data_IF_556519526523
#
_entry.id   IF_556519526523
#
_cell.length_a   1.000
_cell.length_b   1.000
_cell.length_c   1.000
_cell.angle_alpha   90.00
_cell.angle_beta   90.00
_cell.angle_gamma   90.00
#
_symmetry.space_group_name_H-M   'P 1'
#
loop_
_entity.id
_entity.type
_entity.pdbx_description
1 polymer ?
#
# COMPACT_ATOMS: atom_id res chain seq x y z
N UNK A 1 11.90 -0.48 4.34
CA UNK A 1 10.97 -1.22 4.41
C UNK A 1 10.34 -1.41 2.81
N UNK A 2 9.22 -0.33 3.00
CA UNK A 2 8.79 -0.27 1.66
C UNK A 2 9.43 -0.36 -0.01
N UNK A 3 10.66 0.80 0.25
CA UNK A 3 11.65 0.45 -1.12
C UNK A 3 12.02 -0.67 -1.16
N UNK A 4 12.37 -1.61 -0.14
CA UNK A 4 13.37 -2.82 -0.33
C UNK A 4 12.34 -4.25 -0.89
N UNK A 5 10.79 -3.78 -0.39
CA UNK A 5 9.64 -4.56 -0.60
C UNK A 5 9.75 -4.83 -2.12
N UNK A 6 9.87 -3.78 -2.58
CA UNK A 6 9.19 -2.78 -4.08
C UNK A 6 10.24 -3.25 -4.96
N UNK A 7 11.88 -3.18 -4.60
CA UNK A 7 13.17 -3.56 -5.52
C UNK A 7 12.81 -5.43 -5.47
N UNK A 8 12.58 -6.09 -4.48
CA UNK A 8 12.76 -7.45 -4.41
C UNK A 8 11.59 -7.71 -5.14
N UNK A 9 10.36 -7.38 -4.82
CA UNK A 9 9.04 -7.81 -5.84
C UNK A 9 9.63 -7.89 -7.47
N UNK A 10 10.14 -6.09 -7.98
CA UNK A 10 10.36 -5.98 -9.17
C UNK A 10 11.58 -6.46 -10.25
N UNK A 11 12.27 -7.65 -9.19
CA UNK A 11 13.57 -8.20 -8.98
C UNK A 11 12.78 -9.83 -9.78
N UNK A 12 11.63 -10.44 -9.04
CA UNK A 12 11.17 -11.28 -8.89
C UNK A 12 10.29 -11.24 -10.40
N UNK A 13 10.08 -10.13 -11.01
CA UNK A 13 8.57 -10.07 -12.28
C UNK A 13 9.83 -9.51 -13.29
N UNK A 14 11.37 -9.01 -13.09
CA UNK A 14 11.80 -9.08 -14.54
C UNK A 14 12.47 -10.58 -14.31
N UNK A 15 12.70 -11.30 -13.26
CA UNK A 15 13.01 -12.89 -13.73
C UNK A 15 12.06 -13.89 -14.40
N UNK A 16 10.87 -13.40 -14.01
CA UNK A 16 9.58 -14.26 -14.50
C UNK A 16 9.30 -13.67 -15.83
N UNK A 17 9.47 -12.37 -15.91
CA UNK A 17 9.53 -11.34 -17.46
C UNK A 17 10.28 -12.06 -18.92
N UNK A 18 11.55 -11.63 -18.07
CA UNK A 18 12.99 -12.13 -19.08
C UNK A 18 13.70 -13.14 -18.74
N UNK A 19 13.71 -13.01 -17.36
CA UNK A 19 14.99 -14.31 -17.07
C UNK A 19 16.41 -14.27 -17.29
N UNK A 20 17.50 -14.81 -16.54
CA UNK A 20 18.76 -14.32 -16.69
C UNK A 20 19.28 -13.25 -15.98
N UNK A 21 20.22 -12.44 -16.43
CA UNK A 21 20.47 -11.79 -15.60
C UNK A 21 21.24 -10.04 -16.24
N UNK A 22 20.68 -9.14 -15.63
CA UNK A 22 21.26 -7.81 -15.91
C UNK A 22 22.63 -7.34 -16.01
N UNK A 23 22.83 -6.16 -16.39
CA UNK A 23 23.87 -5.30 -16.52
C UNK A 23 24.93 -5.76 -15.27
N UNK A 24 24.35 -6.28 -14.01
CA UNK A 24 25.32 -6.52 -12.48
C UNK A 24 26.02 -8.06 -12.76
N UNK A 25 25.67 -8.68 -13.61
CA UNK A 25 26.09 -9.68 -14.02
C UNK A 25 25.55 -11.11 -12.77
N UNK A 26 24.73 -10.62 -12.35
CA UNK A 26 24.06 -11.71 -11.15
C UNK A 26 22.34 -12.09 -11.75
N UNK A 27 22.11 -13.06 -11.83
CA UNK A 27 20.83 -13.32 -12.16
C UNK A 27 19.68 -12.85 -11.08
N UNK A 28 18.44 -11.95 -11.66
CA UNK A 28 17.36 -11.53 -11.19
C UNK A 28 17.04 -12.30 -10.14
N UNK A 29 16.67 -13.77 -10.11
CA UNK A 29 15.72 -14.25 -9.34
C UNK A 29 16.91 -14.29 -7.63
N UNK A 30 18.24 -14.08 -8.02
CA UNK A 30 19.22 -14.63 -7.22
C UNK A 30 19.59 -13.08 -6.63
N UNK A 31 19.28 -12.18 -6.82
CA UNK A 31 19.13 -10.58 -6.12
C UNK A 31 18.06 -10.81 -5.54
N UNK A 32 16.68 -11.19 -6.07
CA UNK A 32 15.34 -11.06 -5.36
C UNK A 32 15.45 -11.90 -3.85
N UNK A 33 16.05 -12.99 -4.39
CA UNK A 33 16.41 -13.46 -2.97
C UNK A 33 17.10 -13.30 -1.67
N UNK A 34 18.06 -12.27 -2.18
CA UNK A 34 19.04 -11.91 -1.26
C UNK A 34 17.95 -10.89 -0.51
N UNK A 35 17.55 -10.07 -1.33
CA UNK A 35 17.10 -9.06 -0.80
C UNK A 35 16.15 -9.28 -0.04
N UNK A 36 14.99 -10.38 -0.46
CA UNK A 36 14.07 -11.05 0.75
C UNK A 36 14.43 -11.62 1.91
N UNK A 37 15.57 -12.24 1.64
CA UNK A 37 16.09 -12.86 2.74
C UNK A 37 16.61 -11.46 3.81
N UNK A 38 17.36 -10.31 3.26
CA UNK A 38 17.35 -9.37 3.92
C UNK A 38 16.12 -8.61 4.97
N UNK A 39 15.39 -8.55 3.90
CA UNK A 39 13.74 -8.07 4.31
C UNK A 39 13.36 -9.30 5.82
N UNK A 40 13.26 -10.34 5.57
CA UNK A 40 13.13 -11.17 6.87
C UNK A 40 14.12 -11.15 7.92
N UNK A 41 15.54 -11.20 7.91
CA UNK A 41 15.84 -10.72 8.62
C UNK A 41 15.98 -9.67 9.70
N UNK A 42 15.86 -8.76 8.72
CA UNK A 42 15.71 -6.81 9.75
C UNK A 42 14.86 -6.25 9.64
N UNK A 43 14.18 -6.34 8.74
CA UNK A 43 12.61 -6.15 8.53
C UNK A 43 11.75 -6.71 9.57
N UNK A 44 11.67 -8.23 9.97
CA UNK A 44 10.57 -8.68 10.54
C UNK A 44 10.63 -8.86 11.88
N UNK A 45 10.05 -8.38 12.59
CA UNK A 45 10.41 -8.56 14.12
C UNK A 45 9.42 -10.22 14.90
N UNK A 46 10.22 -10.93 14.87
CA UNK A 46 9.66 -12.63 14.73
C UNK A 46 9.46 -12.64 16.54
N UNK A 47 9.62 -11.45 17.27
CA UNK A 47 9.33 -11.78 18.78
C UNK A 47 8.11 -11.08 19.05
N UNK A 48 7.63 -10.70 18.06
CA UNK A 48 6.36 -9.83 17.92
C UNK A 48 5.29 -10.29 16.53
N UNK A 49 5.54 -11.84 17.08
CA UNK A 49 4.66 -12.52 15.92
C UNK A 49 4.30 -12.28 14.30
N UNK A 50 5.81 -11.68 14.11
CA UNK A 50 6.35 -11.17 12.45
C UNK A 50 5.90 -10.09 12.29
N UNK A 51 5.97 -9.01 13.46
CA UNK A 51 5.81 -7.83 12.86
C UNK A 51 6.81 -7.37 11.49
N UNK A 52 5.93 -6.78 10.84
CA UNK A 52 6.64 -5.54 9.54
C UNK A 52 6.98 -4.50 10.36
N UNK A 53 8.36 -4.13 10.37
CA UNK A 53 9.05 -3.20 10.89
C UNK A 53 9.12 -2.02 9.71
N UNK A 54 8.88 -0.28 10.31
CA UNK A 54 9.35 -0.03 9.35
C UNK A 54 10.75 0.32 8.34
N UNK A 55 11.97 -0.07 9.27
CA UNK A 55 12.70 -0.43 8.30
C UNK A 55 13.59 -1.09 9.43
N UNK A 56 14.96 -1.45 9.01
CA UNK A 56 16.21 -2.43 9.60
C UNK A 56 16.96 -0.84 10.72
N UNK A 57 16.58 0.21 11.00
CA UNK A 57 17.45 1.31 11.33
C UNK A 57 16.49 1.95 12.67
N UNK A 58 15.12 1.03 13.02
CA UNK A 58 14.45 1.78 13.76
C UNK A 58 14.52 1.80 14.69
N UNK A 59 14.97 0.17 15.43
CA UNK A 59 15.56 0.56 16.74
C UNK A 59 14.25 -0.18 17.68
N UNK A 60 14.01 0.32 18.61
CA UNK A 60 13.14 -0.03 19.82
C UNK A 60 11.90 0.51 20.12
N UNK A 61 11.41 1.49 18.35
CA UNK A 61 10.32 2.59 17.88
C UNK A 61 9.64 1.40 17.67
N UNK A 62 8.89 0.99 18.15
CA UNK A 62 7.80 -0.51 17.60
C UNK A 62 6.23 0.76 16.86
N UNK A 63 6.68 0.80 15.70
CA UNK A 63 4.95 0.87 15.06
C UNK A 63 5.25 0.25 13.61
N UNK A 64 4.02 0.36 13.36
CA UNK A 64 3.63 0.06 12.02
C UNK A 64 3.04 0.83 11.07
N UNK A 65 3.42 0.85 10.50
CA UNK A 65 3.18 1.84 9.01
C UNK A 65 2.41 0.86 7.54
N UNK A 66 0.83 0.91 7.94
CA UNK A 66 -0.27 0.26 6.78
C UNK A 66 0.15 0.23 5.73
N UNK A 67 0.95 1.35 5.27
CA UNK A 67 1.01 1.68 3.83
C UNK A 67 2.21 1.12 3.17
N UNK A 68 3.34 0.44 4.61
CA UNK A 68 4.29 -0.60 4.02
C UNK A 68 3.88 -2.27 3.81
N UNK A 69 2.63 -2.65 4.29
CA UNK A 69 1.74 -4.13 4.39
C UNK A 69 1.50 -4.11 2.95
N UNK A 70 2.26 -5.27 2.22
CA UNK A 70 2.56 -5.16 0.71
C UNK A 70 2.01 -6.78 0.98
N UNK A 71 0.73 -7.19 1.32
CA UNK A 71 0.65 -8.54 1.44
C UNK A 71 0.51 -9.60 0.12
N UNK A 72 0.40 -8.81 -1.11
CA UNK A 72 0.50 -9.64 -2.71
C UNK A 72 2.14 -10.18 -2.77
N UNK A 73 2.96 -8.91 -2.54
CA UNK A 73 4.27 -9.44 -2.54
C UNK A 73 5.02 -10.18 -2.08
N UNK A 74 4.55 -10.39 -0.48
CA UNK A 74 4.75 -11.66 0.90
C UNK A 74 4.28 -13.08 0.20
N UNK A 75 3.44 -13.07 -0.70
CA UNK A 75 3.10 -14.07 -0.82
C UNK A 75 3.87 -14.64 -2.20
N UNK A 76 4.30 -13.68 -3.15
CA UNK A 76 5.50 -14.01 -4.32
C UNK A 76 7.08 -14.51 -3.27
N UNK A 77 7.28 -13.73 -2.00
CA UNK A 77 8.35 -13.67 -1.35
C UNK A 77 8.60 -15.33 -1.03
N UNK A 78 6.95 -15.78 -0.07
CA UNK A 78 7.14 -16.77 0.15
C UNK A 78 7.19 -18.01 -0.57
N UNK A 79 6.70 -17.61 -1.79
CA UNK A 79 6.77 -18.69 -3.05
C UNK A 79 8.60 -19.06 -3.45
N UNK A 80 8.96 -17.58 -3.54
CA UNK A 80 10.44 -17.16 -4.29
C UNK A 80 11.37 -18.03 -2.81
N UNK A 81 11.20 -18.27 -2.27
CA UNK A 81 12.24 -18.53 -0.98
C UNK A 81 12.12 -19.97 -0.40
N UNK A 82 10.65 -20.69 -0.93
CA UNK A 82 10.09 -21.90 -0.20
C UNK A 82 9.59 -21.53 1.55
N UNK A 83 9.34 -20.79 1.96
CA UNK A 83 8.67 -19.94 3.21
C UNK A 83 7.75 -19.65 3.19
N UNK A 84 6.50 -20.31 3.02
CA UNK A 84 5.20 -19.72 2.42
C UNK A 84 4.40 -19.44 3.61
N UNK A 85 4.40 -20.80 5.09
CA UNK A 85 4.10 -20.31 6.32
C UNK A 85 4.46 -19.25 7.17
N UNK A 86 6.10 -19.03 6.72
CA UNK A 86 6.29 -18.11 7.10
C UNK A 86 6.32 -16.42 7.03
N UNK A 87 6.03 -16.12 5.69
CA UNK A 87 5.77 -15.61 5.10
C UNK A 87 3.60 -15.09 5.28
N UNK A 88 3.14 -16.20 5.21
CA UNK A 88 1.59 -16.40 5.78
C UNK A 88 1.28 -15.89 7.01
N UNK A 89 2.35 -15.87 8.26
CA UNK A 89 2.34 -15.41 9.59
C UNK A 89 2.21 -13.95 9.20
N UNK A 90 3.48 -12.97 8.53
CA UNK A 90 3.54 -11.58 8.09
C UNK A 90 1.83 -11.20 7.62
N UNK A 91 1.57 -11.98 7.03
CA UNK A 91 0.39 -11.39 5.99
C UNK A 91 -0.71 -11.31 7.19
N UNK A 92 -1.09 -12.43 7.77
CA UNK A 92 -1.86 -12.68 9.44
C UNK A 92 -1.57 -11.27 10.24
N UNK A 93 -0.86 -11.46 10.60
CA UNK A 93 -0.66 -10.09 11.25
C UNK A 93 -0.43 -8.77 10.99
N UNK A 94 -0.07 -8.16 9.70
CA UNK A 94 -0.47 -7.23 8.92
C UNK A 94 -1.86 -6.77 9.17
N UNK A 95 -3.07 -7.88 8.33
CA UNK A 95 -4.42 -7.74 8.41
C UNK A 95 -5.03 -8.17 9.31
N UNK A 96 -4.17 -8.64 10.45
CA UNK A 96 -5.07 -8.23 12.07
C UNK A 96 -4.70 -6.86 12.05
N UNK A 97 -3.61 -6.00 12.46
CA UNK A 97 -3.26 -4.85 12.90
C UNK A 97 -3.90 -3.60 12.07
N UNK A 98 -4.18 -3.65 10.46
CA UNK A 98 -5.12 -3.12 9.82
C UNK A 98 -6.83 -3.43 9.74
N UNK A 99 -7.20 -4.10 10.62
CA UNK A 99 -8.25 -4.34 10.97
C UNK A 99 -8.70 -4.02 12.37
N UNK A 100 -7.69 -3.65 13.33
CA UNK A 100 -7.72 -3.01 14.75
C UNK A 100 -7.35 -1.68 14.79
N UNK A 101 -6.92 -1.20 13.68
CA UNK A 101 -6.52 0.28 13.36
C UNK A 101 -8.02 0.87 12.74
N UNK A 102 -8.82 0.09 12.30
CA UNK A 102 -10.25 0.77 12.10
C UNK A 102 -11.15 0.56 13.08
N UNK A 103 -11.30 1.48 14.40
CA UNK A 103 -12.20 1.44 15.03
C UNK A 103 -12.50 2.80 15.82
N UNK A 104 -13.78 2.58 16.53
CA UNK A 104 -14.69 3.73 16.90
C UNK A 104 -13.87 4.77 18.31
N UNK A 105 -12.71 4.41 18.27
CA UNK A 105 -12.45 5.28 19.30
C UNK A 105 -11.45 6.19 18.32
N UNK A 106 -10.97 5.63 16.97
CA UNK A 106 -10.13 6.57 15.94
C UNK A 106 -11.66 7.21 14.90
N UNK A 107 -12.82 6.78 15.25
CA UNK A 107 -13.51 7.65 14.25
C UNK A 107 -13.58 6.53 12.95
N UNK A 108 -13.23 5.62 12.86
CA UNK A 108 -12.47 5.20 11.33
C UNK A 108 -12.98 3.92 11.17
N UNK A 109 -13.72 3.52 11.97
CA UNK A 109 -14.39 2.21 12.00
C UNK A 109 -15.57 1.51 10.59
N UNK A 110 -16.35 2.50 9.83
CA UNK A 110 -16.99 2.22 8.77
C UNK A 110 -16.05 2.80 7.58
N UNK A 111 -15.50 4.28 7.91
CA UNK A 111 -14.85 4.74 6.66
C UNK A 111 -13.69 4.58 5.88
N UNK A 112 -12.89 3.01 6.53
CA UNK A 112 -11.55 2.44 6.00
C UNK A 112 -10.23 3.18 6.41
N UNK A 113 -10.71 4.61 6.99
CA UNK A 113 -8.89 5.85 6.71
C UNK A 113 -8.23 5.10 7.46
N UNK A 114 -7.14 4.21 7.06
CA UNK A 114 -5.85 3.67 8.04
C UNK A 114 -5.56 4.90 8.53
N UNK A 115 -4.55 4.84 9.69
CA UNK A 115 -3.78 5.64 10.23
C UNK A 115 -2.42 5.34 9.40
N UNK A 116 -1.88 6.86 8.74
CA UNK A 116 -0.91 6.44 8.92
C UNK A 116 0.87 5.98 9.36
N UNK A 117 0.18 6.07 10.70
CA UNK A 117 1.17 5.20 11.70
C UNK A 117 0.16 4.55 13.01
N UNK A 118 0.59 3.62 13.20
CA UNK A 118 -0.10 2.76 14.37
C UNK A 118 1.45 2.14 15.42
N UNK A 119 0.39 1.51 16.56
CA UNK A 119 1.06 0.66 17.30
C UNK A 119 0.39 -0.71 16.94
N UNK A 120 1.47 -1.95 17.14
CA UNK A 120 0.88 -3.34 16.94
C UNK A 120 -0.61 -3.92 17.56
N UNK A 121 -0.86 -3.04 17.94
CA UNK A 121 -3.06 -2.91 18.13
C UNK A 121 -3.64 -2.23 17.02
N UNK A 122 -2.91 -1.38 16.27
CA UNK A 122 -3.73 -0.66 15.74
C UNK A 122 -4.28 0.65 16.38
N UNK A 123 -3.76 0.99 17.22
CA UNK A 123 -3.84 2.50 18.15
C UNK A 123 -2.78 3.18 17.33
N UNK A 124 -3.45 4.62 17.06
CA UNK A 124 -2.73 5.49 16.35
C UNK A 124 -1.33 6.11 16.93
N UNK A 125 -0.13 6.03 16.59
CA UNK A 125 1.05 6.34 17.05
C UNK A 125 2.14 6.68 16.40
N UNK A 126 2.48 7.77 16.13
CA UNK A 126 3.52 8.99 15.78
C UNK A 126 4.94 7.39 15.65
N UNK A 127 5.49 7.72 15.27
CA UNK A 127 6.85 7.56 15.04
C UNK A 127 8.12 8.34 16.00
N UNK A 128 9.18 7.76 16.62
CA UNK A 128 9.67 8.87 17.49
C UNK A 128 10.15 10.45 16.89
N UNK A 129 10.30 9.62 15.37
CA UNK A 129 10.45 11.31 15.15
C UNK A 129 9.15 12.22 14.55
N UNK A 130 8.43 12.25 15.26
CA UNK A 130 7.15 12.95 15.09
C UNK A 130 6.19 12.99 14.14
N UNK A 131 5.70 11.91 13.31
CA UNK A 131 4.85 11.75 12.00
C UNK A 131 3.80 12.36 12.32
N UNK A 132 3.06 12.49 11.60
CA UNK A 132 1.04 12.48 11.93
C UNK A 132 0.74 10.84 11.47
N UNK A 133 -0.39 11.32 12.43
CA UNK A 133 -1.14 9.64 12.04
C UNK A 133 -2.06 10.11 11.49
N UNK A 134 -2.76 10.90 10.69
CA UNK A 134 -4.15 11.08 9.94
C UNK A 134 -3.98 10.17 9.20
N UNK A 135 -4.86 9.95 7.78
CA UNK A 135 -4.80 9.88 7.14
C UNK A 135 -4.33 10.21 5.90
N UNK A 136 -3.12 10.37 5.76
CA UNK A 136 -1.97 11.74 4.96
C UNK A 136 -1.23 10.73 4.04
N UNK A 137 -0.54 11.09 3.48
CA UNK A 137 0.36 10.63 2.06
C UNK A 137 1.05 9.26 2.45
N UNK A 138 1.34 8.59 3.74
CA UNK A 138 1.73 7.57 3.80
C UNK A 138 0.63 6.59 3.48
N UNK A 139 -0.55 7.01 4.56
CA UNK A 139 -1.74 5.87 4.66
C UNK A 139 -2.40 5.86 2.99
N UNK A 140 -2.27 6.67 2.22
CA UNK A 140 -2.95 6.76 0.88
C UNK A 140 -2.63 5.79 -0.07
N UNK A 141 -1.36 5.05 0.11
CA UNK A 141 -1.47 4.06 -0.44
C UNK A 141 -1.59 2.81 -0.10
N UNK A 142 -2.22 2.54 1.28
CA UNK A 142 -3.03 2.01 1.43
C UNK A 142 -3.98 0.51 0.66
N UNK A 143 -5.02 1.70 -0.07
CA UNK A 143 -6.03 0.84 -0.73
C UNK A 143 -5.11 0.49 -2.23
N UNK A 144 -4.07 0.80 -2.36
CA UNK A 144 -3.41 0.42 -3.95
C UNK A 144 -2.74 -1.57 -3.14
N UNK A 145 -2.00 -1.23 -2.22
CA UNK A 145 -1.64 -2.25 -1.49
C UNK A 145 -1.92 -3.70 -1.29
N UNK A 146 -3.56 -3.19 -0.64
CA UNK A 146 -4.59 -4.30 -0.91
C UNK A 146 -5.42 -4.39 -1.64
N UNK A 147 -5.57 -3.57 -2.47
CA UNK A 147 -6.14 -3.77 -3.82
C UNK A 147 -5.77 -4.94 -4.68
N UNK A 148 -4.36 -4.94 -4.82
CA UNK A 148 -3.46 -5.73 -5.13
C UNK A 148 -3.44 -6.71 -4.31
N UNK A 149 -3.26 -7.20 -3.67
CA UNK A 149 -3.58 -8.44 -2.80
C UNK A 149 -4.93 -9.18 -3.37
N UNK A 150 -6.26 -8.42 -3.28
CA UNK A 150 -7.44 -8.67 -3.82
C UNK A 150 -7.31 -9.32 -4.95
N UNK A 151 -7.31 -8.44 -5.94
CA UNK A 151 -7.20 -8.27 -7.49
C UNK A 151 -6.35 -10.25 -7.77
N UNK A 152 -5.32 -9.97 -7.21
CA UNK A 152 -3.95 -11.45 -7.66
C UNK A 152 -4.84 -12.95 -6.33
N UNK A 153 -4.87 -12.53 -5.34
CA UNK A 153 -5.45 -13.96 -4.52
C UNK A 153 -6.91 -14.03 -3.96
N UNK A 154 -7.66 -13.03 -4.34
CA UNK A 154 -8.86 -13.26 -3.54
C UNK A 154 -9.32 -13.23 -2.45
N UNK A 155 -8.40 -12.19 -1.49
CA UNK A 155 -8.07 -12.23 0.14
C UNK A 155 -9.34 -11.72 0.62
N UNK A 156 -10.32 -12.25 1.61
CA UNK A 156 -11.41 -12.10 1.69
C UNK A 156 -11.38 -10.87 3.08
N UNK A 157 -9.93 -10.89 3.69
CA UNK A 157 -9.93 -9.54 4.56
C UNK A 157 -9.79 -8.49 3.60
N UNK A 158 -9.04 -8.13 2.67
CA UNK A 158 -8.52 -7.15 1.78
C UNK A 158 -10.13 -6.43 1.54
N UNK A 159 -10.86 -7.59 0.68
CA UNK A 159 -12.49 -7.41 0.29
C UNK A 159 -12.95 -6.59 1.63
N UNK A 160 -12.75 -7.29 2.64
CA UNK A 160 -13.78 -6.39 4.05
C UNK A 160 -13.31 -4.73 4.10
N UNK A 161 -11.80 -4.97 3.99
CA UNK A 161 -11.13 -3.38 4.18
C UNK A 161 -11.62 -2.21 2.97
N UNK A 162 -11.87 -3.39 1.79
CA UNK A 162 -11.85 -2.29 0.65
C UNK A 162 -12.96 -2.01 0.21
N UNK A 163 -13.82 -2.75 0.94
CA UNK A 163 -15.63 -2.58 0.93
C UNK A 163 -16.10 -0.98 1.84
N UNK A 164 -15.04 -0.60 2.84
CA UNK A 164 -15.39 0.33 4.01
C UNK A 164 -14.60 1.64 3.14
N UNK A 165 -13.31 1.75 2.34
CA UNK A 165 -12.91 2.71 2.09
C UNK A 165 -13.34 3.00 0.76
N UNK A 166 -13.58 2.08 -0.01
CA UNK A 166 -14.23 2.50 -1.69
C UNK A 166 -15.52 3.50 -1.32
N UNK A 167 -16.28 2.72 -0.05
CA UNK A 167 -17.71 3.10 0.17
C UNK A 167 -17.45 4.57 0.38
N UNK A 168 -16.48 5.06 1.08
CA UNK A 168 -16.12 6.63 1.55
C UNK A 168 -15.44 7.50 0.54
N UNK A 169 -14.61 6.78 -0.32
CA UNK A 169 -14.38 7.57 -1.48
C UNK A 169 -15.34 7.77 -3.02
N UNK A 170 -16.05 6.70 -2.69
CA UNK A 170 -17.19 6.79 -4.07
C UNK A 170 -18.32 7.75 -3.47
N UNK A 171 -18.25 8.13 -1.79
CA UNK A 171 -19.41 9.03 -1.71
C UNK A 171 -18.74 10.43 -1.56
N UNK A 172 -17.70 10.65 -1.72
CA UNK A 172 -16.99 11.95 -1.93
C UNK A 172 -16.37 12.35 -3.45
N UNK A 173 -16.52 11.83 -4.24
CA UNK A 173 -16.46 11.79 -5.38
C UNK A 173 -14.92 12.15 -5.70
N UNK A 174 -14.45 11.30 -7.21
CA UNK A 174 -13.05 11.16 -7.84
C UNK A 174 -12.72 12.92 -7.38
N UNK A 175 -13.68 13.71 -7.90
CA UNK A 175 -13.27 14.92 -8.37
C UNK A 175 -12.52 16.06 -6.77
N UNK A 176 -13.49 15.04 -5.78
CA UNK A 176 -13.52 16.00 -4.55
C UNK A 176 -12.41 15.40 -3.20
N UNK A 177 -11.99 14.21 -3.94
CA UNK A 177 -10.57 13.72 -3.35
C UNK A 177 -9.61 14.55 -2.68
N UNK A 178 -8.92 15.13 -1.18
CA UNK A 178 -8.11 15.80 -1.01
C UNK A 178 -6.81 15.58 -0.97
N UNK A 179 -6.02 15.45 -0.09
CA UNK A 179 -4.57 14.99 0.15
C UNK A 179 -4.49 14.97 1.36
N UNK A 180 -5.54 14.68 2.36
CA UNK A 180 -5.42 14.31 3.51
C UNK A 180 -6.48 14.39 4.21
N UNK A 181 -6.72 14.04 5.17
CA UNK A 181 -7.97 13.56 5.72
C UNK A 181 -7.89 12.99 7.64
N UNK A 182 -8.69 13.76 8.09
CA UNK A 182 -8.52 13.13 9.66
C UNK A 182 -9.25 11.92 9.66
N UNK A 183 -8.98 11.09 10.80
CA UNK A 183 -9.37 9.29 10.60
C UNK A 183 -10.97 9.53 10.48
N UNK A 184 -11.47 10.22 11.04
CA UNK A 184 -13.03 10.36 11.26
C UNK A 184 -13.70 10.60 9.74
N UNK A 185 -12.90 10.94 8.71
CA UNK A 185 -13.30 11.31 7.46
C UNK A 185 -13.25 13.52 6.98
N UNK A 186 -12.91 13.79 8.42
CA UNK A 186 -12.91 15.24 7.78
C UNK A 186 -11.64 15.33 6.96
N UNK A 187 -12.39 16.31 5.92
CA UNK A 187 -11.16 16.81 4.86
C UNK A 187 -9.82 17.54 5.56
N UNK A 188 -8.48 17.41 5.68
CA UNK A 188 -7.75 18.25 6.02
C UNK A 188 -6.22 18.15 5.29
N UNK A 189 -6.88 18.81 4.10
CA UNK A 189 -5.54 19.04 3.16
C UNK A 189 -4.00 19.45 3.47
N UNK A 190 -3.24 18.51 2.66
CA UNK A 190 -1.61 18.99 3.60
C UNK A 190 -1.01 20.03 3.35
N UNK A 191 -0.91 21.26 4.10
CA UNK A 191 -0.89 21.97 4.05
C UNK A 191 0.28 22.55 3.02
N UNK A 192 1.37 21.78 2.86
CA UNK A 192 2.37 22.15 1.71
C UNK A 192 2.10 22.05 0.47
N UNK A 193 0.40 21.72 0.16
CA UNK A 193 -0.56 21.33 -1.09
C UNK A 193 -0.60 22.87 -1.83
N UNK A 194 -0.67 22.79 -2.93
CA UNK A 194 -0.51 24.66 -3.69
C UNK A 194 -2.26 24.99 -3.73
N UNK A 195 -2.65 25.88 -3.03
CA UNK A 195 -3.62 26.58 -2.66
C UNK A 195 -4.83 26.52 -3.77
N UNK A 196 -6.07 25.83 -3.05
CA UNK A 196 -6.89 25.52 -4.59
C UNK A 196 -6.65 24.55 -5.21
N UNK A 197 -5.94 23.68 -5.17
CA UNK A 197 -5.69 22.25 -5.52
C UNK A 197 -4.49 21.33 -4.86
N UNK A 198 -5.64 20.73 -3.62
CA UNK A 198 -5.33 20.12 -3.16
C UNK A 198 -5.54 18.32 -3.68
N UNK A 199 -5.47 18.15 -4.80
CA UNK A 199 -5.47 16.93 -5.48
C UNK A 199 -3.95 15.89 -5.65
N UNK A 200 -3.97 14.91 -5.17
CA UNK A 200 -2.90 14.17 -5.51
C UNK A 200 -3.07 12.79 -6.54
N UNK A 201 -2.50 12.28 -6.82
CA UNK A 201 -2.47 11.18 -7.88
C UNK A 201 -3.00 10.10 -6.91
N UNK A 202 -1.71 10.04 -5.82
CA UNK A 202 -1.93 8.81 -5.18
C UNK A 202 -3.07 8.48 -4.62
N UNK A 203 -3.99 9.79 -3.56
CA UNK A 203 -4.87 9.93 -3.53
C UNK A 203 -5.94 9.24 -4.21
N UNK A 204 -6.59 9.86 -4.96
CA UNK A 204 -7.33 9.50 -6.26
C UNK A 204 -7.17 8.12 -6.99
N UNK A 205 -6.06 7.94 -7.44
CA UNK A 205 -5.76 6.42 -7.74
C UNK A 205 -5.37 5.34 -7.10
N UNK A 206 -4.92 5.41 -5.61
CA UNK A 206 -5.12 4.40 -4.91
C UNK A 206 -6.51 3.80 -4.49
N UNK A 207 -7.33 5.17 -4.04
CA UNK A 207 -9.15 4.70 -4.23
C UNK A 207 -9.86 4.17 -4.97
N UNK A 208 -9.40 4.29 -6.40
CA UNK A 208 -9.53 3.80 -8.18
C UNK A 208 -9.24 2.29 -7.80
N UNK A 209 -7.76 1.85 -7.48
CA UNK A 209 -7.67 0.53 -7.39
C UNK A 209 -7.95 -0.41 -5.93
N UNK A 210 -8.25 0.17 -5.23
CA UNK A 210 -9.43 0.06 -3.71
C UNK A 210 -10.52 -0.49 -4.23
N UNK A 211 -10.94 0.25 -5.49
CA UNK A 211 -12.33 0.12 -5.80
C UNK A 211 -12.74 -0.72 -6.86
N UNK A 212 -11.66 -1.27 -7.28
CA UNK A 212 -11.78 -2.71 -8.19
C UNK A 212 -11.77 -3.67 -7.42
N UNK A 213 -12.63 -4.03 -6.00
CA UNK A 213 -13.16 -5.09 -5.39
C UNK A 213 -14.63 -5.43 -5.64
N UNK A 214 -14.88 -4.24 -6.39
CA UNK A 214 -16.77 -4.31 -6.58
C UNK A 214 -17.07 -3.71 -7.72
N UNK A 215 -17.76 -4.51 -8.52
CA UNK A 215 -18.62 -4.08 -9.89
C UNK A 215 -19.29 -3.25 -9.40
N UNK A 216 -20.06 -2.48 -7.99
CA UNK A 216 -21.01 -1.05 -7.93
C UNK A 216 -20.36 -0.25 -8.16
N UNK A 217 -18.97 -0.33 -7.96
CA UNK A 217 -17.65 1.00 -7.80
C UNK A 217 -17.31 1.49 -9.64
N UNK A 218 -17.70 0.62 -10.38
CA UNK A 218 -17.19 0.93 -11.82
C UNK A 218 -17.31 2.72 -12.36
N UNK A 219 -18.77 3.64 -11.57
CA UNK A 219 -18.53 4.75 -12.03
C UNK A 219 -17.42 5.48 -11.57
N UNK A 220 -17.29 5.30 -10.14
CA UNK A 220 -16.21 6.11 -9.58
C UNK A 220 -14.82 5.79 -10.21
N UNK A 221 -14.49 4.15 -10.35
CA UNK A 221 -13.39 3.63 -11.19
C UNK A 221 -13.19 5.09 -12.46
N UNK A 222 -14.33 4.68 -13.36
CA UNK A 222 -13.94 5.62 -14.87
C UNK A 222 -13.81 6.90 -14.08
N UNK A 223 -14.10 8.01 -13.11
CA UNK A 223 -14.48 9.14 -12.99
C UNK A 223 -12.45 9.23 -12.53
N UNK A 224 -12.27 8.14 -11.90
CA UNK A 224 -10.97 8.39 -11.17
C UNK A 224 -9.97 8.36 -12.22
N UNK A 225 -10.26 7.01 -13.00
CA UNK A 225 -9.18 7.12 -14.21
C UNK A 225 -8.82 8.50 -15.16
N UNK A 226 -10.16 8.72 -15.38
CA UNK A 226 -9.71 10.00 -16.10
C UNK A 226 -9.18 11.63 -15.66
N UNK A 227 -9.35 11.36 -14.36
CA UNK A 227 -8.58 12.37 -13.26
C UNK A 227 -7.24 12.02 -13.29
N UNK A 228 -6.90 10.70 -13.28
CA UNK A 228 -5.28 10.33 -13.05
C UNK A 228 -4.75 10.28 -14.36
N UNK A 229 -5.67 10.33 -15.54
CA UNK A 229 -4.92 10.07 -16.79
C UNK A 229 -4.61 11.71 -17.46
N UNK A 230 -5.25 12.54 -17.28
CA UNK A 230 -4.78 14.09 -17.00
C UNK A 230 -3.23 13.77 -17.40
N UNK A 231 -2.59 13.26 -15.66
CA UNK A 231 -0.69 13.67 -15.48
C UNK A 231 -0.78 15.09 -14.47
N UNK A 232 -2.16 15.45 -14.74
CA UNK A 232 -1.96 16.88 -13.44
C UNK A 232 -2.73 17.20 -11.85
N UNK A 233 -2.78 15.57 -11.32
CA UNK A 233 -2.90 15.29 -10.07
C UNK A 233 -1.58 15.58 -9.23
N UNK A 234 -0.48 16.83 -9.57
CA UNK A 234 0.19 16.86 -9.56
C UNK A 234 0.92 18.04 -7.67
N UNK A 235 -0.28 17.87 -6.54
CA UNK A 235 0.17 18.57 -5.62
C UNK A 235 1.15 17.65 -4.55
N UNK A 236 1.92 18.97 -4.22
CA UNK A 236 3.30 18.69 -3.18
C UNK A 236 4.41 17.79 -3.85
N UNK A 237 4.49 17.04 -4.73
CA UNK A 237 5.52 16.34 -5.43
C UNK A 237 5.04 16.16 -6.85
N UNK A 238 6.16 16.61 -8.03
CA UNK A 238 5.71 16.02 -9.01
C UNK A 238 6.79 14.33 -9.74
N UNK A 239 7.35 14.17 -9.04
CA UNK A 239 8.04 12.86 -9.03
C UNK A 239 7.17 11.62 -8.49
N UNK A 240 6.88 11.97 -7.32
CA UNK A 240 6.08 10.97 -6.94
C UNK A 240 4.67 10.57 -7.01
N UNK A 241 4.11 12.21 -7.41
CA UNK A 241 2.43 11.78 -8.15
C UNK A 241 2.79 11.20 -9.54
N UNK A 242 3.57 11.60 -10.63
CA UNK A 242 3.90 10.42 -11.54
C UNK A 242 4.03 9.46 -11.60
N UNK A 243 4.69 9.06 -10.43
CA UNK A 243 5.51 7.59 -10.05
C UNK A 243 3.69 6.91 -9.90
N UNK A 244 2.97 7.30 -9.06
CA UNK A 244 1.92 6.97 -8.53
C UNK A 244 0.66 6.93 -10.10
N UNK A 245 0.64 7.96 -10.75
CA UNK A 245 -0.30 8.07 -12.25
C UNK A 245 -0.11 6.67 -12.56
N UNK A 246 1.46 6.42 -12.96
CA UNK A 246 1.72 5.25 -13.81
C UNK A 246 1.04 4.09 -12.93
N UNK A 247 1.95 3.35 -12.06
CA UNK A 247 1.05 2.45 -10.81
C UNK A 247 -0.04 2.15 -11.15
N UNK A 248 -0.93 3.16 -11.00
CA UNK A 248 -1.99 3.46 -11.07
C UNK A 248 -2.94 3.03 -12.15
N UNK A 249 -2.44 3.64 -13.33
CA UNK A 249 -2.89 3.45 -14.78
C UNK A 249 -2.60 1.60 -15.18
N UNK A 250 -1.41 1.25 -14.21
CA UNK A 250 -1.04 -0.05 -14.86
C UNK A 250 -2.05 -0.79 -14.24
N UNK A 251 -2.30 -0.54 -12.83
CA UNK A 251 -2.93 -1.77 -12.48
C UNK A 251 -4.58 -1.71 -12.66
N UNK A 252 -5.35 -0.26 -12.95
CA UNK A 252 -6.56 -0.03 -13.62
C UNK A 252 -6.71 -0.43 -14.75
N UNK A 253 -5.85 -0.40 -15.33
CA UNK A 253 -6.18 -1.26 -17.21
C UNK A 253 -5.35 -2.68 -16.91
N UNK A 254 -5.27 -3.65 -16.21
CA UNK A 254 -4.79 -4.98 -15.85
C UNK A 254 -3.04 -4.99 -16.63
N UNK A 255 -2.52 -4.13 -16.55
CA UNK A 255 -0.85 -3.81 -17.28
C UNK A 255 0.08 -4.10 -16.15
N UNK A 256 -0.31 -4.08 -14.56
CA UNK A 256 0.15 -4.39 -13.61
C UNK A 256 0.91 -5.65 -13.51
N UNK A 257 1.52 -6.65 -14.77
CA UNK A 257 0.85 -7.95 -14.39
C UNK A 257 1.89 -8.73 -13.37
N UNK A 258 1.24 -9.61 -12.71
CA UNK A 258 2.21 -10.77 -12.30
C UNK A 258 2.39 -11.96 -12.85
N UNK A 259 3.53 -11.72 -13.20
CA UNK A 259 3.95 -12.82 -14.09
C UNK A 259 4.32 -14.11 -13.23
N UNK A 260 3.83 -15.37 -14.31
CA UNK A 260 3.90 -16.61 -13.41
C UNK A 260 5.10 -17.24 -13.37
N UNK A 261 5.41 -18.38 -12.05
CA UNK A 261 6.66 -18.61 -12.21
C UNK A 261 7.42 -19.62 -13.11
N UNK A 262 8.06 -19.67 -13.75
CA UNK A 262 9.24 -20.00 -14.72
C UNK A 262 8.99 -21.42 -13.90
#
# INVERSE_FOLDING_TARGET
>A
TDSDEDIAWALVMADRQWGGMGSVGMPYIDLARAQIERIWQWEIDHTRQDLLLPGDGWGSNIVFNPSYFAPNQYRIFGQVTGKVAEWNRVIDTGYRILAASLNAASGNATNGLAPAWCDENGVPKSPNNGGATNYQYDAARVPFRIGQDYCYSGEPRAATYLAKVSAFFSGVGAANIVDGYDLNGTAHPDPDSPAGSPQSAVFVGSAAVGAMHGASFAPFIGDAYGLVATGELLARSRYYNLSWTTLTLLMLTGNLVEYPAR
#
